data_IF_303018487750
#
_entry.id   IF_303018487750
#
_cell.length_a   1.000
_cell.length_b   1.000
_cell.length_c   1.000
_cell.angle_alpha   90.00
_cell.angle_beta   90.00
_cell.angle_gamma   90.00
#
_symmetry.space_group_name_H-M   'P 1'
#
loop_
_entity.id
_entity.type
_entity.pdbx_description
1 polymer ?
#
# COMPACT_ATOMS: atom_id res chain seq x y z
N UNK A 1 17.07 -7.63 15.58
CA UNK A 1 15.77 -8.32 16.22
C UNK A 1 15.70 -9.46 15.56
N UNK A 2 14.55 -10.49 15.65
CA UNK A 2 14.62 -11.71 15.03
C UNK A 2 14.04 -11.76 13.96
N UNK A 3 13.30 -11.09 13.33
CA UNK A 3 13.13 -10.15 12.00
C UNK A 3 13.90 -10.09 10.90
N UNK A 4 15.18 -10.11 11.45
CA UNK A 4 16.34 -9.71 10.59
C UNK A 4 17.33 -11.51 10.09
N UNK A 5 17.23 -11.98 11.41
CA UNK A 5 18.04 -13.15 11.58
C UNK A 5 17.03 -14.70 11.01
N UNK A 6 16.02 -14.91 11.15
CA UNK A 6 15.00 -15.56 10.86
C UNK A 6 14.49 -15.43 9.78
N UNK A 7 14.04 -16.04 8.77
CA UNK A 7 13.53 -16.17 7.49
C UNK A 7 12.38 -16.26 7.31
N UNK A 8 11.64 -16.95 8.37
CA UNK A 8 10.39 -17.72 8.46
C UNK A 8 9.12 -16.46 9.83
N UNK A 9 10.32 -15.71 10.19
CA UNK A 9 9.82 -14.90 11.04
C UNK A 9 9.24 -13.13 9.86
N UNK A 10 10.02 -13.15 9.23
CA UNK A 10 10.42 -12.33 7.97
C UNK A 10 8.88 -12.47 7.01
N UNK A 11 9.10 -13.71 6.36
CA UNK A 11 7.86 -13.68 5.51
C UNK A 11 6.53 -13.86 6.27
N UNK A 12 6.47 -14.54 7.54
CA UNK A 12 5.26 -14.43 8.43
C UNK A 12 4.80 -13.22 8.51
N UNK A 13 5.63 -11.89 8.91
CA UNK A 13 5.56 -10.70 8.55
C UNK A 13 5.18 -10.08 7.28
N UNK A 14 5.71 -10.58 6.15
CA UNK A 14 5.36 -9.70 5.32
C UNK A 14 4.00 -10.16 5.03
N UNK A 15 3.59 -11.82 4.96
CA UNK A 15 2.41 -11.88 4.77
C UNK A 15 1.15 -11.24 5.84
N UNK A 16 1.49 -11.08 6.51
CA UNK A 16 0.65 -10.27 7.53
C UNK A 16 0.02 -8.83 7.02
N UNK A 17 1.55 -8.09 6.47
CA UNK A 17 1.39 -6.70 5.49
C UNK A 17 0.85 -6.85 4.30
N UNK A 18 0.82 -8.13 3.46
CA UNK A 18 0.01 -8.27 2.56
C UNK A 18 -1.18 -9.13 2.56
N UNK A 19 -1.95 -8.81 3.54
CA UNK A 19 -3.54 -9.15 3.35
C UNK A 19 -4.50 -7.72 3.65
N UNK A 20 -3.70 -6.37 3.65
CA UNK A 20 -3.91 -5.61 2.83
C UNK A 20 -4.20 -5.46 1.50
N UNK A 21 -3.77 -6.52 0.75
CA UNK A 21 -3.64 -6.42 -0.86
C UNK A 21 -4.23 -7.83 -1.60
N UNK A 22 -5.09 -8.76 -0.39
CA UNK A 22 -6.39 -9.50 -0.51
C UNK A 22 -7.40 -9.41 -0.96
N UNK A 23 -8.67 -10.09 -1.40
CA UNK A 23 -9.91 -9.52 -1.33
C UNK A 23 -10.08 -9.69 0.04
N UNK A 24 -11.57 -8.79 0.18
CA UNK A 24 -11.73 -8.16 1.78
C UNK A 24 -12.14 -9.58 2.51
N UNK A 25 -12.98 -10.13 1.39
CA UNK A 25 -13.87 -11.39 1.87
C UNK A 25 -12.92 -12.56 2.35
N UNK A 26 -11.65 -12.88 2.11
CA UNK A 26 -10.44 -13.57 2.14
C UNK A 26 -9.65 -13.12 3.51
N UNK A 27 -9.29 -12.01 3.80
CA UNK A 27 -8.63 -11.39 4.89
C UNK A 27 -8.60 -12.53 6.03
N UNK A 28 -9.91 -12.42 6.88
CA UNK A 28 -10.15 -12.49 8.12
C UNK A 28 -9.37 -14.48 8.30
N UNK A 29 -10.11 -15.31 7.40
CA UNK A 29 -9.62 -16.67 6.51
C UNK A 29 -7.71 -16.80 7.20
N UNK A 30 -7.56 -15.71 6.08
CA UNK A 30 -6.16 -15.87 5.60
C UNK A 30 -5.12 -15.36 6.91
N UNK A 31 -5.79 -14.93 7.62
CA UNK A 31 -4.74 -13.95 8.78
C UNK A 31 -5.16 -15.13 9.87
N UNK A 32 -6.06 -16.27 9.82
CA UNK A 32 -6.36 -17.33 11.25
C UNK A 32 -5.14 -18.10 10.36
N UNK A 33 -5.49 -18.48 9.28
CA UNK A 33 -4.66 -19.84 8.56
C UNK A 33 -3.47 -19.41 8.66
N UNK A 34 -2.96 -18.12 8.78
CA UNK A 34 -1.63 -17.75 8.47
C UNK A 34 -0.95 -17.73 9.76
N UNK A 35 -1.96 -17.45 11.23
CA UNK A 35 -1.99 -17.70 12.34
C UNK A 35 -1.76 -19.34 12.71
N UNK A 36 -2.40 -20.35 12.60
CA UNK A 36 -2.42 -21.86 12.47
C UNK A 36 -1.16 -22.30 12.04
N UNK A 37 -0.76 -22.36 11.01
CA UNK A 37 -0.32 -22.85 9.64
C UNK A 37 1.38 -22.53 10.50
N UNK A 38 1.72 -21.46 10.97
CA UNK A 38 2.89 -21.18 11.66
C UNK A 38 3.21 -22.00 12.56
N UNK A 39 4.98 -22.12 12.33
CA UNK A 39 5.80 -22.79 13.38
C UNK A 39 5.41 -22.40 14.43
N UNK A 40 5.94 -22.69 15.31
CA UNK A 40 6.04 -22.94 17.11
C UNK A 40 6.76 -22.00 17.60
N UNK A 41 7.78 -21.88 17.00
CA UNK A 41 9.16 -20.89 17.08
C UNK A 41 8.46 -19.16 16.81
N UNK A 42 7.81 -19.34 15.59
CA UNK A 42 6.94 -18.19 15.19
C UNK A 42 6.30 -17.28 15.44
N UNK A 43 5.11 -18.54 16.24
CA UNK A 43 3.67 -18.29 17.03
C UNK A 43 4.30 -17.76 18.00
N UNK A 44 5.77 -18.40 19.27
CA UNK A 44 5.60 -17.61 19.96
C UNK A 44 6.23 -16.20 20.11
N UNK A 45 7.48 -15.84 19.44
CA UNK A 45 8.46 -15.03 18.66
C UNK A 45 7.13 -13.87 18.39
N UNK A 46 6.21 -14.05 17.56
CA UNK A 46 5.00 -13.15 16.75
C UNK A 46 4.29 -12.85 17.81
N UNK A 47 3.72 -13.95 19.45
CA UNK A 47 2.56 -13.92 19.73
C UNK A 47 2.31 -12.66 19.71
N UNK A 48 2.49 -11.79 20.62
CA UNK A 48 2.46 -10.07 20.80
C UNK A 48 1.52 -9.31 19.35
N UNK A 49 2.09 -9.80 18.01
CA UNK A 49 1.74 -9.00 17.11
C UNK A 49 1.06 -9.61 16.69
N UNK A 50 0.36 -10.94 16.92
CA UNK A 50 -0.44 -11.60 16.18
C UNK A 50 -2.04 -11.33 16.88
N UNK A 51 -1.70 -10.84 18.76
CA UNK A 51 -2.93 -10.60 19.67
C UNK A 51 -2.97 -8.93 18.81
N UNK A 52 -2.12 -8.22 18.89
CA UNK A 52 -2.12 -6.96 18.77
C UNK A 52 -3.24 -6.82 17.13
N UNK A 53 -2.52 -7.53 15.81
CA UNK A 53 -3.07 -7.14 15.03
C UNK A 53 -4.56 -8.22 14.76
N UNK A 54 -5.08 -9.07 15.44
CA UNK A 54 -6.02 -9.88 15.47
C UNK A 54 -7.14 -8.31 16.20
N UNK A 55 -6.52 -8.11 17.48
CA UNK A 55 -8.05 -6.94 17.83
C UNK A 55 -8.12 -5.88 16.65
N UNK A 56 -6.42 -5.29 16.62
CA UNK A 56 -6.90 -3.83 15.55
C UNK A 56 -7.57 -3.97 14.69
N UNK A 57 -6.60 -4.92 13.65
CA UNK A 57 -6.87 -5.07 12.19
C UNK A 57 -7.84 -5.56 11.71
N UNK A 58 -8.54 -6.67 12.70
CA UNK A 58 -9.29 -7.63 12.00
C UNK A 58 -11.00 -7.33 12.19
N UNK A 59 -11.04 -7.20 13.93
CA UNK A 59 -12.17 -7.06 14.34
C UNK A 59 -12.42 -5.45 15.35
N UNK A 60 -11.52 -4.57 15.35
CA UNK A 60 -11.47 -2.85 15.82
C UNK A 60 -11.94 -2.24 14.94
N UNK A 61 -10.89 -2.65 13.90
CA UNK A 61 -11.34 -1.18 12.71
C UNK A 61 -11.33 -2.21 11.02
N UNK A 62 -12.96 -1.77 10.50
CA UNK A 62 -13.27 -2.48 9.50
C UNK A 62 -12.55 -2.57 8.60
N UNK A 63 -12.36 -3.69 7.37
CA UNK A 63 -11.50 -3.96 6.86
C UNK A 63 -11.41 -3.10 5.78
N UNK A 64 -12.56 -2.87 5.32
CA UNK A 64 -12.78 -2.12 3.85
C UNK A 64 -12.18 -0.55 4.43
N UNK A 65 -11.84 0.00 5.35
CA UNK A 65 -10.68 0.97 5.75
C UNK A 65 -9.53 0.79 5.56
N UNK A 66 -8.73 0.16 5.18
CA UNK A 66 -7.47 -0.39 5.40
C UNK A 66 -7.24 -1.66 3.90
N UNK A 67 -7.85 -1.69 3.80
CA UNK A 67 -8.08 -3.56 2.76
C UNK A 67 -7.42 -1.54 1.37
N UNK A 68 -6.90 -2.54 0.22
CA UNK A 68 -6.57 -2.03 -0.23
C UNK A 68 -6.43 -2.38 -1.81
N UNK A 69 -7.13 -3.39 -1.80
CA UNK A 69 -7.42 -4.34 -3.05
C UNK A 69 -7.80 -3.56 -4.22
N UNK A 70 -7.61 -4.05 -5.01
CA UNK A 70 -8.38 -3.57 -6.05
C UNK A 70 -8.26 -1.82 -6.72
N UNK A 71 -7.58 -0.98 -5.68
CA UNK A 71 -6.70 0.38 -5.77
C UNK A 71 -5.98 0.38 -6.95
N UNK A 72 -5.97 1.40 -7.47
CA UNK A 72 -4.56 1.73 -8.57
C UNK A 72 -3.53 2.41 -7.10
N UNK A 73 -4.07 3.35 -7.02
CA UNK A 73 -3.38 4.04 -6.00
C UNK A 73 -3.17 3.69 -4.63
N UNK A 74 -2.21 2.88 -3.62
CA UNK A 74 -2.86 2.17 -2.04
C UNK A 74 -1.83 3.03 -1.26
N UNK A 75 -1.28 4.08 -1.64
CA UNK A 75 -0.61 4.54 -0.60
C UNK A 75 -1.41 6.82 -0.79
N UNK A 76 -1.00 7.92 0.20
CA UNK A 76 -1.40 9.08 0.58
C UNK A 76 -0.15 9.42 -0.48
N UNK A 77 0.44 9.25 -1.18
CA UNK A 77 1.57 9.72 -1.54
C UNK A 77 1.46 10.87 -2.36
N UNK A 78 0.10 11.09 -3.34
CA UNK A 78 -0.26 11.95 -3.91
C UNK A 78 -0.62 13.14 -3.12
N UNK A 79 -1.36 13.05 -2.10
CA UNK A 79 -1.79 13.71 -1.01
C UNK A 79 -0.10 14.69 -0.93
N UNK A 80 0.67 13.99 -0.06
CA UNK A 80 1.82 14.16 0.19
C UNK A 80 2.48 14.66 -0.13
N UNK A 81 2.83 14.19 -1.95
CA UNK A 81 3.16 15.21 -2.56
C UNK A 81 2.58 16.45 -2.86
N UNK A 82 1.37 16.60 -3.56
CA UNK A 82 0.63 18.35 -3.06
C UNK A 82 1.11 19.14 -1.89
N UNK A 83 0.66 18.33 -0.55
CA UNK A 83 0.89 18.74 0.22
C UNK A 83 2.38 19.66 0.76
N UNK A 84 3.57 18.59 0.07
CA UNK A 84 4.92 19.29 0.29
C UNK A 84 4.92 20.09 -0.77
N UNK A 85 4.71 20.42 -1.99
CA UNK A 85 4.47 21.26 -3.38
C UNK A 85 3.99 22.89 -2.62
N UNK A 86 2.45 22.91 -1.74
CA UNK A 86 2.25 23.75 -0.92
C UNK A 86 3.05 24.08 -0.33
N UNK A 87 3.89 23.65 0.67
CA UNK A 87 4.56 24.17 1.63
C UNK A 87 5.55 24.58 1.07
N UNK A 88 6.63 23.97 -0.05
CA UNK A 88 7.50 25.09 -0.88
C UNK A 88 6.80 26.38 -1.70
N UNK A 89 5.82 26.49 -1.96
CA UNK A 89 5.05 27.79 -2.10
C UNK A 89 5.10 28.58 -1.61
N UNK A 90 4.47 28.16 -0.34
CA UNK A 90 4.11 29.40 0.63
C UNK A 90 5.20 29.65 1.26
N UNK A 91 5.95 29.07 1.59
CA UNK A 91 7.72 29.13 2.08
C UNK A 91 7.53 29.61 3.53
N UNK A 92 6.24 29.67 4.41
CA UNK A 92 6.45 30.48 6.04
C UNK A 92 5.51 29.11 6.45
N UNK A 93 6.00 28.78 7.48
CA UNK A 93 5.21 28.14 8.58
C UNK A 93 3.52 28.56 8.83
N UNK A 94 3.51 30.09 9.03
CA UNK A 94 1.85 30.33 9.27
C UNK A 94 1.48 31.38 8.20
N UNK A 95 1.28 30.96 7.05
CA UNK A 95 0.96 32.20 6.18
C UNK A 95 -0.50 33.10 6.60
N UNK A 96 -0.49 34.63 6.76
CA UNK A 96 -1.53 34.84 6.34
C UNK A 96 -2.69 34.60 5.29
N UNK A 97 -4.28 34.85 5.78
CA UNK A 97 -5.07 34.16 5.00
C UNK A 97 -4.87 34.26 3.61
N UNK A 98 -4.62 35.91 2.94
CA UNK A 98 -4.39 35.94 1.85
C UNK A 98 -3.75 35.71 1.27
N UNK A 99 -2.24 35.60 1.55
CA UNK A 99 -1.17 34.84 1.35
C UNK A 99 -1.09 33.19 0.39
N UNK A 100 -2.29 32.77 1.53
CA UNK A 100 -3.03 31.30 1.64
C UNK A 100 -3.51 31.09 0.34
N UNK A 101 -5.00 32.20 0.08
CA UNK A 101 -5.61 32.33 -0.83
C UNK A 101 -4.69 32.41 -2.02
N UNK A 102 -3.70 33.55 -2.56
CA UNK A 102 -2.99 33.67 -3.62
C UNK A 102 -2.31 32.43 -3.54
N UNK A 103 -1.77 31.21 -2.86
CA UNK A 103 -0.96 30.14 -3.32
C UNK A 103 -2.00 29.28 -3.87
N UNK A 104 -3.23 28.94 -3.19
CA UNK A 104 -4.22 28.12 -3.96
C UNK A 104 -4.52 28.57 -5.33
N UNK A 105 -5.02 30.26 -5.67
CA UNK A 105 -5.02 30.50 -6.98
C UNK A 105 -4.18 30.08 -8.10
N UNK A 106 -2.84 30.41 -7.51
CA UNK A 106 -1.41 29.78 -8.56
C UNK A 106 -1.87 28.28 -8.75
N UNK A 107 -2.18 27.82 -7.86
CA UNK A 107 -2.48 25.81 -7.55
C UNK A 107 -3.01 25.72 -8.47
N UNK A 108 -4.52 26.18 -8.59
CA UNK A 108 -5.39 26.17 -9.77
C UNK A 108 -5.26 26.49 -11.19
N UNK A 109 -4.28 27.60 -10.97
CA UNK A 109 -4.21 28.06 -12.47
C UNK A 109 -2.56 27.07 -13.48
N UNK A 110 -2.23 26.86 -12.52
CA UNK A 110 -1.17 25.58 -12.97
C UNK A 110 -1.98 24.44 -13.40
N UNK A 111 -2.76 24.17 -12.55
CA UNK A 111 -3.76 22.77 -12.86
C UNK A 111 -4.46 23.40 -13.92
N UNK A 112 -5.37 23.78 -14.21
CA UNK A 112 -5.12 24.39 -15.57
C UNK A 112 -4.67 24.48 -16.55
N UNK A 113 -3.37 25.09 -16.76
CA UNK A 113 -2.50 24.73 -17.73
C UNK A 113 -2.00 23.08 -17.98
N UNK A 114 -1.85 22.07 -16.33
CA UNK A 114 -1.45 20.72 -17.03
C UNK A 114 -2.42 19.88 -17.80
N UNK A 115 -3.64 20.20 -17.38
CA UNK A 115 -5.14 19.83 -17.99
C UNK A 115 -5.33 20.24 -19.50
N UNK A 116 -5.04 21.22 -19.86
CA UNK A 116 -5.12 21.71 -21.31
C UNK A 116 -3.99 21.22 -22.24
N UNK A 117 -2.82 20.91 -21.02
CA UNK A 117 -1.73 20.47 -21.83
C UNK A 117 -1.55 19.05 -22.70
N UNK A 118 -2.13 18.02 -21.27
CA UNK A 118 -3.03 16.66 -21.48
C UNK A 118 -4.01 16.36 -22.41
N UNK A 119 -4.97 17.73 -22.53
CA UNK A 119 -5.77 17.66 -23.75
C UNK A 119 -5.15 17.87 -25.37
N UNK A 120 -4.34 18.65 -25.10
CA UNK A 120 -3.29 18.52 -26.39
C UNK A 120 -2.33 17.25 -26.90
N UNK A 121 -2.87 16.37 -26.01
CA UNK A 121 -1.77 14.73 -25.57
C UNK A 121 -0.42 15.22 -25.44
N UNK A 122 -0.11 16.22 -24.38
CA UNK A 122 1.49 15.96 -23.38
C UNK A 122 0.87 14.75 -22.89
N UNK A 123 2.21 13.75 -22.51
CA UNK A 123 2.14 12.62 -21.84
C UNK A 123 2.12 13.27 -20.29
N UNK A 124 1.39 12.64 -19.22
CA UNK A 124 1.72 12.64 -17.91
C UNK A 124 3.14 11.86 -17.47
N UNK A 125 3.71 12.45 -16.21
CA UNK A 125 4.94 11.72 -15.46
C UNK A 125 4.74 10.26 -15.32
N UNK A 126 5.70 9.41 -16.18
CA UNK A 126 5.36 7.83 -16.24
C UNK A 126 6.12 7.71 -15.20
N UNK A 127 5.44 6.49 -14.33
CA UNK A 127 5.64 5.81 -13.02
C UNK A 127 7.03 5.11 -13.18
N UNK A 128 7.68 5.19 -12.10
CA UNK A 128 9.08 4.41 -12.41
C UNK A 128 8.83 3.25 -12.82
N UNK A 129 9.96 2.53 -13.65
CA UNK A 129 10.07 0.99 -13.69
C UNK A 129 9.36 0.07 -12.71
N UNK A 130 10.33 -0.14 -11.42
CA UNK A 130 9.84 -0.39 -10.34
C UNK A 130 8.41 0.07 -9.86
N UNK A 131 7.50 1.06 -9.47
CA UNK A 131 6.49 0.67 -9.50
C UNK A 131 5.81 0.41 -9.94
N UNK A 132 6.39 0.34 -11.45
CA UNK A 132 5.38 -0.04 -13.09
C UNK A 132 5.34 -1.85 -12.54
N UNK A 133 6.44 -2.28 -12.52
CA UNK A 133 6.60 -3.57 -12.21
C UNK A 133 6.20 -4.40 -11.46
N UNK A 134 5.95 -3.95 -10.01
CA UNK A 134 5.11 -3.91 -8.68
C UNK A 134 3.62 -4.12 -9.34
N UNK A 135 3.31 -2.61 -9.70
CA UNK A 135 1.67 -3.18 -10.38
C UNK A 135 1.45 -4.27 -10.73
N UNK A 136 2.05 -4.53 -11.96
CA UNK A 136 1.87 -5.25 -13.22
C UNK A 136 1.98 -6.47 -12.25
N UNK A 137 2.69 -6.65 -11.30
CA UNK A 137 3.07 -8.45 -10.71
C UNK A 137 1.03 -8.17 -9.71
N UNK A 138 1.14 -7.64 -9.41
CA UNK A 138 -0.27 -7.83 -8.20
C UNK A 138 -1.14 -7.89 -9.04
N UNK A 139 -1.09 -7.14 -10.33
CA UNK A 139 -2.17 -7.35 -11.15
C UNK A 139 -2.30 -8.75 -11.81
N UNK A 140 -1.31 -9.10 -12.25
CA UNK A 140 -1.27 -10.56 -12.41
C UNK A 140 -1.84 -11.39 -11.65
N UNK A 141 -1.55 -11.30 -10.36
CA UNK A 141 -1.80 -12.46 -9.36
C UNK A 141 -3.27 -12.55 -9.30
N UNK A 142 -3.47 -11.19 -9.31
CA UNK A 142 -5.15 -11.07 -8.69
C UNK A 142 -6.13 -11.68 -10.45
N UNK A 143 -5.13 -11.58 -11.67
CA UNK A 143 -5.95 -12.20 -12.42
C UNK A 143 -6.20 -13.66 -12.61
N UNK A 144 -4.61 -14.45 -12.69
CA UNK A 144 -4.97 -15.95 -12.28
C UNK A 144 -5.22 -16.23 -10.93
N UNK A 145 -5.79 -15.62 -9.69
CA UNK A 145 -6.93 -15.76 -8.47
C UNK A 145 -8.01 -15.66 -9.12
N UNK A 146 -8.48 -14.68 -9.91
CA UNK A 146 -9.78 -14.93 -10.25
C UNK A 146 -10.14 -15.79 -11.33
N UNK A 147 -8.94 -15.90 -12.06
CA UNK A 147 -9.43 -17.47 -13.02
C UNK A 147 -9.08 -18.79 -12.52
N UNK A 148 -9.10 -18.90 -10.82
CA UNK A 148 -9.06 -19.97 -10.37
C UNK A 148 -7.25 -20.82 -10.58
N UNK A 149 -6.57 -20.45 -11.24
CA UNK A 149 -5.16 -21.02 -11.63
C UNK A 149 -4.39 -21.11 -9.99
N UNK A 150 -4.93 -20.16 -9.25
CA UNK A 150 -4.03 -20.29 -7.86
C UNK A 150 -4.88 -19.97 -6.71
N UNK A 151 -4.66 -20.82 -5.54
CA UNK A 151 -5.66 -20.22 -4.19
C UNK A 151 -5.05 -19.08 -3.40
N UNK A 152 -5.58 -19.20 -2.49
CA UNK A 152 -5.62 -17.84 -1.77
C UNK A 152 -4.41 -17.67 -1.13
N UNK A 153 -3.78 -18.90 -0.16
CA UNK A 153 -2.48 -18.69 0.03
C UNK A 153 -1.43 -18.55 -0.66
N UNK A 154 -1.61 -19.29 -2.14
CA UNK A 154 -0.59 -18.81 -2.73
C UNK A 154 -0.35 -17.38 -3.14
N UNK A 155 -1.88 -17.14 -3.52
CA UNK A 155 -2.14 -15.14 -3.59
C UNK A 155 -0.70 -14.38 -3.02
N UNK A 156 -1.14 -14.87 -1.55
CA UNK A 156 -0.78 -14.26 -0.40
C UNK A 156 0.63 -14.21 0.02
N UNK A 157 1.43 -15.77 -0.52
CA UNK A 157 2.57 -15.68 -0.95
C UNK A 157 3.70 -14.91 -1.76
N UNK A 158 2.44 -15.15 -3.02
CA UNK A 158 2.89 -13.91 -4.12
C UNK A 158 3.03 -12.52 -4.18
N UNK A 159 2.19 -11.95 -3.14
CA UNK A 159 2.06 -10.68 -2.86
C UNK A 159 3.12 -10.42 -1.47
N UNK A 160 3.66 -11.18 -1.02
CA UNK A 160 4.53 -11.40 0.66
C UNK A 160 6.11 -10.94 -0.36
N UNK A 161 6.22 -11.58 -1.83
CA UNK A 161 7.60 -11.62 -1.93
C UNK A 161 7.19 -10.23 -2.49
N UNK A 162 6.63 -9.76 -3.55
CA UNK A 162 6.21 -8.33 -3.49
C UNK A 162 6.62 -7.54 -2.87
N UNK A 163 6.00 -7.22 -1.68
CA UNK A 163 6.50 -6.39 -0.56
C UNK A 163 8.03 -6.69 0.11
N UNK A 164 8.64 -7.77 -0.36
CA UNK A 164 10.23 -7.52 -0.27
C UNK A 164 10.93 -6.79 -0.92
N UNK A 165 11.91 -6.20 0.01
CA UNK A 165 12.74 -4.54 -1.05
C UNK A 165 13.54 -5.67 -1.87
N UNK A 166 13.21 -5.42 -2.97
CA UNK A 166 14.73 -5.89 -4.28
C UNK A 166 15.45 -5.27 -3.64
N UNK A 167 16.56 -5.88 -3.20
CA UNK A 167 17.96 -5.71 -2.78
C UNK A 167 18.22 -4.76 -4.49
N UNK A 168 18.44 -3.38 -4.03
CA UNK A 168 19.30 -2.51 -5.43
C UNK A 168 20.75 -2.65 -5.36
#
# INVERSE_FOLDING_TARGET
TSYSQDSDIRICCRKLMALALLPIDQIETSFYNLRTKSSVAVKQELHQLFLYFDHQWITTVPMKMWSVHGYQHRTNNNCEGFHNRLNQRILKAHPNIWAFIKCIQNEENRFRHLLLQMNAGAQARKKTAGTSFIQKRIDTLNERYKNGEIDVDQLLDGFSLTIAKQKK
#
